data_IF_843729325720
#
_entry.id   IF_843729325720
#
_cell.length_a   1.000
_cell.length_b   1.000
_cell.length_c   1.000
_cell.angle_alpha   90.00
_cell.angle_beta   90.00
_cell.angle_gamma   90.00
#
_symmetry.space_group_name_H-M   'P 1'
#
loop_
_entity.id
_entity.type
_entity.pdbx_description
1 polymer ?
#
# COMPACT_ATOMS: atom_id res chain seq x y z
N UNK A 1 12.96 28.34 -1.14
CA UNK A 1 13.33 27.90 -0.09
C UNK A 1 12.13 26.62 0.54
N UNK A 2 12.03 25.24 0.23
CA UNK A 2 11.08 24.67 0.45
C UNK A 2 10.15 24.42 1.78
N UNK A 3 8.95 24.63 1.38
CA UNK A 3 8.00 24.02 2.45
C UNK A 3 6.50 23.09 1.29
N UNK A 4 7.29 21.99 1.79
CA UNK A 4 6.94 21.02 1.56
C UNK A 4 6.43 19.96 2.45
N UNK A 5 6.68 20.28 3.32
CA UNK A 5 5.93 19.54 4.32
C UNK A 5 4.74 19.58 4.91
N UNK A 6 3.54 19.48 4.08
CA UNK A 6 2.35 19.41 4.05
C UNK A 6 1.98 17.85 4.90
N UNK A 7 2.40 17.99 5.72
CA UNK A 7 1.59 16.45 6.79
C UNK A 7 0.20 16.86 7.07
N UNK A 8 -0.63 15.84 5.69
CA UNK A 8 -2.09 16.42 5.37
C UNK A 8 -2.76 15.47 7.38
N UNK A 9 -3.54 16.31 7.80
CA UNK A 9 -3.52 16.15 9.02
C UNK A 9 -4.66 15.23 8.73
N UNK A 10 -4.58 14.13 8.95
CA UNK A 10 -5.34 12.76 8.94
C UNK A 10 -6.47 13.56 10.03
N UNK A 11 -7.62 13.64 8.96
CA UNK A 11 -9.05 13.64 9.93
C UNK A 11 -9.22 12.72 10.44
N UNK A 12 -8.60 12.07 11.64
CA UNK A 12 -9.03 10.69 12.56
C UNK A 12 -10.34 10.97 13.11
N UNK A 13 -11.42 10.42 12.40
CA UNK A 13 -12.71 10.41 12.73
C UNK A 13 -12.88 8.97 14.03
N UNK A 14 -12.31 10.19 14.82
CA UNK A 14 -12.25 9.71 16.67
C UNK A 14 -13.45 8.49 17.18
N UNK A 15 -14.34 8.69 16.74
CA UNK A 15 -15.88 8.22 16.66
C UNK A 15 -16.31 6.74 16.02
N UNK A 16 -15.34 6.47 15.14
CA UNK A 16 -15.31 5.24 14.05
C UNK A 16 -14.93 3.53 14.52
N UNK A 17 -16.28 2.71 15.01
CA UNK A 17 -15.41 2.08 15.55
C UNK A 17 -15.47 0.75 14.85
N UNK A 18 -14.24 0.33 14.54
CA UNK A 18 -13.42 -0.72 13.61
C UNK A 18 -14.19 -1.66 13.96
N UNK A 19 -15.66 -2.63 13.76
CA UNK A 19 -15.09 -4.13 13.87
C UNK A 19 -14.03 -4.92 13.93
N UNK A 20 -13.42 -5.55 14.54
CA UNK A 20 -12.58 -6.47 13.97
C UNK A 20 -12.40 -8.29 14.71
N UNK A 21 -12.11 -8.72 13.67
CA UNK A 21 -12.35 -10.14 13.52
C UNK A 21 -11.61 -10.82 14.65
N UNK A 22 -11.87 -11.09 15.85
CA UNK A 22 -11.30 -11.31 16.95
C UNK A 22 -9.92 -12.70 16.73
N UNK A 23 -10.45 -13.77 15.85
CA UNK A 23 -9.55 -14.87 15.21
C UNK A 23 -8.02 -14.22 14.59
N UNK A 24 -8.70 -13.19 13.60
CA UNK A 24 -7.77 -12.97 12.96
C UNK A 24 -6.87 -11.69 13.62
N UNK A 25 -7.25 -11.32 15.00
CA UNK A 25 -6.26 -10.29 15.83
C UNK A 25 -5.27 -11.45 16.62
N UNK A 26 -6.14 -12.55 17.09
CA UNK A 26 -5.42 -13.26 17.40
C UNK A 26 -4.80 -14.13 16.81
N UNK A 27 -4.67 -14.36 15.53
CA UNK A 27 -3.22 -14.53 14.61
C UNK A 27 -2.35 -13.58 14.11
N UNK A 28 -2.75 -12.44 14.35
CA UNK A 28 -1.65 -11.45 13.65
C UNK A 28 -1.04 -11.18 14.96
N UNK A 29 -1.46 -11.21 16.63
CA UNK A 29 -0.93 -10.87 17.82
C UNK A 29 0.06 -12.59 17.61
N UNK A 30 -0.18 -13.54 17.42
CA UNK A 30 1.04 -14.69 17.29
C UNK A 30 1.98 -14.08 16.50
N UNK A 31 1.41 -13.72 15.38
CA UNK A 31 2.67 -13.65 13.97
C UNK A 31 3.86 -12.80 14.33
N UNK A 32 3.10 -11.53 14.67
CA UNK A 32 3.79 -9.78 15.41
C UNK A 32 4.04 -10.33 16.52
N UNK A 33 4.05 -10.93 17.51
CA UNK A 33 4.29 -10.82 18.50
C UNK A 33 4.24 -9.04 19.30
N UNK A 34 3.40 -8.19 19.06
CA UNK A 34 3.76 -7.46 19.35
C UNK A 34 3.27 -6.98 21.12
N UNK A 35 3.96 -5.52 21.59
CA UNK A 35 2.97 -5.46 23.39
C UNK A 35 1.73 -4.65 23.43
N UNK A 36 0.81 -4.86 22.28
CA UNK A 36 -0.18 -4.25 22.46
C UNK A 36 -1.38 -4.33 20.97
N UNK A 37 -2.51 -4.99 21.03
CA UNK A 37 -3.48 -4.95 20.67
C UNK A 37 -3.32 -3.81 19.28
N UNK A 38 -3.25 -2.74 19.57
CA UNK A 38 -2.85 -1.29 18.52
C UNK A 38 -1.51 -1.30 18.03
N UNK A 39 -0.51 -1.82 18.56
CA UNK A 39 0.56 -2.51 18.07
C UNK A 39 0.58 -3.66 16.81
N UNK A 40 0.11 -4.59 17.45
CA UNK A 40 -0.25 -5.41 16.43
C UNK A 40 -0.88 -4.83 15.27
N UNK A 41 -1.90 -4.06 15.18
CA UNK A 41 -3.03 -3.31 14.04
C UNK A 41 -2.39 -2.65 13.03
N UNK A 42 -1.30 -1.81 14.07
CA UNK A 42 -0.32 -1.14 12.89
C UNK A 42 0.31 -1.78 12.13
N UNK A 43 1.16 -2.69 12.97
CA UNK A 43 2.32 -3.42 12.41
C UNK A 43 1.41 -4.55 11.10
N UNK A 44 0.11 -4.86 11.15
CA UNK A 44 -0.40 -5.45 10.36
C UNK A 44 -0.79 -4.63 9.22
N UNK A 45 -0.90 -3.37 9.38
CA UNK A 45 -1.30 -2.25 8.43
C UNK A 45 0.19 -1.92 7.38
N UNK A 46 1.10 -1.49 8.80
CA UNK A 46 2.49 -1.84 7.61
C UNK A 46 2.65 -2.44 6.83
N UNK A 47 2.55 -4.12 7.26
CA UNK A 47 2.78 -4.82 6.15
C UNK A 47 2.33 -5.24 5.23
N UNK A 48 1.39 -4.68 5.20
CA UNK A 48 0.04 -5.18 3.92
C UNK A 48 0.36 -3.79 2.90
N UNK A 49 0.66 -2.56 3.35
CA UNK A 49 1.37 -1.21 2.41
C UNK A 49 2.36 -1.31 2.08
N UNK A 50 3.39 -2.16 2.54
CA UNK A 50 4.65 -2.65 2.33
C UNK A 50 4.50 -3.64 1.51
N UNK A 51 3.98 -4.67 1.52
CA UNK A 51 3.55 -5.74 0.18
C UNK A 51 2.99 -4.77 -0.56
N UNK A 52 2.09 -3.98 -1.17
CA UNK A 52 1.45 -3.70 -1.49
C UNK A 52 2.35 -2.77 -3.09
N UNK A 53 2.70 -2.26 -2.04
CA UNK A 53 4.20 -0.89 -2.60
C UNK A 53 5.05 -2.40 -3.39
N UNK A 54 5.41 -2.96 -2.80
CA UNK A 54 6.47 -4.30 -3.73
C UNK A 54 5.54 -4.76 -4.62
N UNK A 55 4.88 -5.34 -4.94
CA UNK A 55 3.77 -5.82 -5.39
C UNK A 55 3.68 -4.82 -7.07
N UNK A 56 3.45 -3.34 -6.69
CA UNK A 56 3.62 -2.18 -7.57
C UNK A 56 4.85 -1.92 -8.80
N UNK A 57 6.12 -1.92 -7.57
CA UNK A 57 6.93 -1.76 -7.93
C UNK A 57 7.20 -2.65 -8.79
N UNK A 58 7.53 -4.19 -8.87
CA UNK A 58 7.24 -5.52 -9.29
C UNK A 58 6.66 -5.35 -10.77
N UNK A 59 5.34 -5.02 -10.46
CA UNK A 59 4.40 -4.63 -11.92
C UNK A 59 5.27 -3.45 -12.61
N UNK A 60 5.99 -2.27 -11.81
CA UNK A 60 6.36 -0.94 -13.37
C UNK A 60 7.70 -1.55 -13.94
N UNK A 61 8.22 -2.87 -12.98
CA UNK A 61 9.86 -3.14 -13.67
C UNK A 61 9.37 -4.15 -14.63
N UNK A 62 8.30 -5.04 -14.56
CA UNK A 62 8.29 -5.92 -15.77
C UNK A 62 7.43 -5.15 -16.87
N UNK A 63 6.65 -4.30 -16.38
CA UNK A 63 6.06 -3.16 -17.77
C UNK A 63 7.41 -2.20 -18.62
N UNK A 64 8.46 -2.29 -17.43
CA UNK A 64 9.26 -1.08 -18.26
C UNK A 64 10.32 -2.61 -19.04
N UNK A 65 10.63 -3.57 -18.62
CA UNK A 65 11.01 -4.80 -19.07
C UNK A 65 10.31 -5.05 -20.67
N UNK A 66 9.37 -5.14 -20.43
CA UNK A 66 8.25 -5.61 -21.68
C UNK A 66 8.31 -4.48 -22.87
N UNK A 67 8.61 -3.44 -22.28
CA UNK A 67 8.90 -2.15 -23.35
C UNK A 67 10.07 -2.06 -24.32
N UNK A 68 11.07 -2.48 -23.07
CA UNK A 68 12.51 -2.52 -23.65
C UNK A 68 12.80 -3.34 -24.70
N UNK A 69 11.92 -5.16 -24.50
CA UNK A 69 11.66 -5.90 -25.09
C UNK A 69 11.78 -5.92 -26.33
N UNK A 70 11.01 -4.08 -26.88
CA UNK A 70 9.67 -3.96 -27.90
C UNK A 70 8.57 -5.14 -27.76
N UNK A 71 8.10 -5.29 -26.36
CA UNK A 71 6.94 -6.18 -26.60
C UNK A 71 5.34 -5.70 -26.64
N UNK A 72 5.75 -4.45 -25.79
CA UNK A 72 4.76 -3.19 -25.61
C UNK A 72 5.18 -2.46 -26.46
N UNK A 73 4.26 -1.93 -27.43
CA UNK A 73 4.64 -0.45 -28.69
C UNK A 73 3.41 0.38 -28.25
N UNK A 74 4.10 1.39 -26.92
CA UNK A 74 3.04 2.82 -26.27
C UNK A 74 3.05 3.79 -27.59
N UNK A 75 3.40 3.47 -28.90
CA UNK A 75 2.67 4.63 -30.01
C UNK A 75 1.82 4.32 -30.34
N UNK A 76 1.08 3.46 -30.37
CA UNK A 76 -0.31 3.17 -30.65
C UNK A 76 -1.35 3.92 -29.65
N UNK A 77 -0.82 4.07 -28.29
CA UNK A 77 -1.87 4.44 -26.81
C UNK A 77 -2.45 6.29 -27.11
N UNK A 78 -1.39 6.85 -27.89
CA UNK A 78 -1.34 8.45 -28.19
C UNK A 78 -2.50 8.69 -29.12
N UNK A 79 -3.32 7.70 -29.23
CA UNK A 79 -5.17 7.61 -30.42
C UNK A 79 -5.56 7.40 -29.40
N UNK A 80 -5.97 7.00 -28.74
CA UNK A 80 -6.98 6.86 -27.50
C UNK A 80 -7.91 8.15 -26.53
N UNK A 81 -6.63 9.62 -27.18
CA UNK A 81 -7.74 11.09 -26.67
C UNK A 81 -8.62 11.22 -27.99
N UNK A 82 -10.31 10.44 -27.98
CA UNK A 82 -11.08 10.88 -28.47
C UNK A 82 -12.22 11.24 -27.88
#
# INVERSE_FOLDING_TARGET
MTDLLHNPEIETNVGVEVEIDAELLAEAQRQISAPSINATINEALRRLVETERGKRRDALAELREMVQAGEINFRHLDGLHE
#
